data_IF_051054217143
#
_entry.id   IF_051054217143
#
_cell.length_a   1.000
_cell.length_b   1.000
_cell.length_c   1.000
_cell.angle_alpha   90.00
_cell.angle_beta   90.00
_cell.angle_gamma   90.00
#
_symmetry.space_group_name_H-M   'P 1'
#
loop_
_entity.id
_entity.type
_entity.pdbx_description
1 polymer ?
#
# COMPACT_ATOMS: atom_id res chain seq x y z
N UNK A 1 -17.48 -1.17 50.43
CA UNK A 1 -16.62 -1.05 49.70
C UNK A 1 -16.50 -0.24 48.95
N UNK A 2 -15.02 0.35 49.05
CA UNK A 2 -14.74 1.63 48.47
C UNK A 2 -14.93 0.97 46.99
N UNK A 3 -15.54 2.09 46.13
CA UNK A 3 -15.95 2.34 44.77
C UNK A 3 -14.24 2.21 44.31
N UNK A 4 -13.38 1.46 43.83
CA UNK A 4 -12.60 1.28 43.19
C UNK A 4 -12.71 2.31 41.27
N UNK A 5 -12.68 3.44 41.68
CA UNK A 5 -12.95 3.68 40.60
C UNK A 5 -11.99 3.43 38.98
N UNK A 6 -12.47 2.70 38.22
CA UNK A 6 -11.98 2.20 37.12
C UNK A 6 -11.07 3.18 36.72
N UNK A 7 -9.74 2.74 36.48
CA UNK A 7 -9.04 3.66 35.82
C UNK A 7 -9.47 4.40 34.28
N UNK A 8 -9.45 5.39 33.90
CA UNK A 8 -9.84 5.50 32.20
C UNK A 8 -8.99 4.77 31.35
N UNK A 9 -9.00 4.99 30.30
CA UNK A 9 -8.47 4.66 29.19
C UNK A 9 -7.49 5.45 29.15
N UNK A 10 -7.67 6.67 29.21
CA UNK A 10 -7.19 7.78 28.68
C UNK A 10 -6.64 8.26 30.05
N UNK A 11 -6.25 8.03 31.35
CA UNK A 11 -5.60 7.97 32.37
C UNK A 11 -4.28 6.85 32.22
N UNK A 12 -5.27 5.53 32.09
CA UNK A 12 -3.94 4.87 32.24
C UNK A 12 -2.71 5.08 31.20
N UNK A 13 -3.25 5.78 29.51
CA UNK A 13 -1.76 5.66 28.68
C UNK A 13 -1.67 7.15 28.97
N UNK A 14 -1.96 8.22 29.81
CA UNK A 14 -0.83 9.00 30.08
C UNK A 14 -0.23 8.41 31.63
N UNK A 15 -0.46 7.68 32.33
CA UNK A 15 0.09 6.95 33.13
C UNK A 15 1.27 5.89 32.41
N UNK A 16 1.27 5.47 31.22
CA UNK A 16 2.10 4.68 31.02
C UNK A 16 3.33 5.47 30.39
N UNK A 17 2.48 6.57 29.52
CA UNK A 17 3.63 7.66 28.84
C UNK A 17 4.37 8.45 29.83
N UNK A 18 3.96 8.47 31.29
CA UNK A 18 4.93 9.32 31.87
C UNK A 18 5.42 8.81 33.51
N UNK A 19 4.88 7.43 33.75
CA UNK A 19 5.27 7.05 34.43
C UNK A 19 7.13 6.81 34.55
N UNK A 20 7.33 7.30 35.82
CA UNK A 20 8.75 7.14 36.26
C UNK A 20 8.91 5.79 35.74
N UNK A 21 10.15 5.75 35.45
CA UNK A 21 11.66 4.24 35.58
C UNK A 21 12.60 4.31 35.24
N UNK A 22 13.64 3.83 36.32
CA UNK A 22 14.82 4.46 36.83
C UNK A 22 15.72 3.36 35.57
N UNK A 23 16.69 4.28 35.61
CA UNK A 23 17.74 3.72 34.36
C UNK A 23 18.02 2.50 34.08
N UNK A 24 18.02 1.89 35.81
CA UNK A 24 18.03 0.28 35.36
C UNK A 24 16.98 -0.19 34.90
N UNK A 25 15.55 -0.34 35.28
CA UNK A 25 14.14 -0.65 34.69
C UNK A 25 14.40 -0.37 33.20
N UNK A 26 14.52 1.17 32.69
CA UNK A 26 14.68 1.22 31.35
C UNK A 26 15.50 0.21 30.55
N UNK A 27 16.94 0.16 30.91
CA UNK A 27 17.88 -0.88 30.18
C UNK A 27 17.73 -2.31 30.51
N UNK A 28 17.02 -2.85 31.29
CA UNK A 28 16.57 -4.11 31.24
C UNK A 28 15.10 -4.39 30.68
N UNK A 29 14.28 -3.09 30.68
CA UNK A 29 12.88 -3.18 29.86
C UNK A 29 13.50 -2.87 28.08
N UNK A 30 14.77 -2.67 27.84
CA UNK A 30 15.09 -2.84 26.50
C UNK A 30 15.82 -3.92 25.53
N UNK A 31 16.16 -5.00 26.58
CA UNK A 31 16.77 -6.21 26.67
C UNK A 31 15.91 -7.27 26.94
N UNK A 32 15.90 -8.28 26.10
CA UNK A 32 15.44 -9.89 26.38
C UNK A 32 15.71 -10.13 28.26
N UNK A 33 14.67 -10.31 28.78
CA UNK A 33 13.56 -11.20 28.43
C UNK A 33 12.54 -9.93 28.41
N UNK A 34 12.80 -8.83 28.77
CA UNK A 34 11.70 -7.74 28.60
C UNK A 34 11.06 -7.31 29.53
N UNK A 35 11.57 -7.32 31.11
CA UNK A 35 10.49 -7.41 32.27
C UNK A 35 10.04 -5.87 32.30
N UNK A 36 8.84 -6.24 32.50
CA UNK A 36 7.71 -4.96 32.47
C UNK A 36 8.16 -4.15 33.82
N UNK A 37 8.27 -2.93 33.98
CA UNK A 37 8.61 -2.14 34.94
C UNK A 37 7.36 -2.57 35.81
N UNK A 38 6.93 -2.37 37.29
CA UNK A 38 5.88 -2.77 38.19
C UNK A 38 4.75 -1.39 37.96
N UNK A 39 5.54 0.14 37.58
CA UNK A 39 4.81 0.99 37.41
C UNK A 39 3.62 1.04 36.11
N UNK A 40 4.53 0.07 35.01
CA UNK A 40 3.88 0.10 33.97
C UNK A 40 3.24 -1.26 33.96
N UNK A 41 2.87 -2.27 34.84
CA UNK A 41 2.20 -3.85 34.62
C UNK A 41 0.65 -3.42 34.10
N UNK A 42 -0.11 -2.24 35.41
CA UNK A 42 -1.53 -1.99 35.47
C UNK A 42 -2.16 -1.53 34.17
N UNK A 43 -1.54 0.11 33.70
CA UNK A 43 -1.70 0.66 32.71
C UNK A 43 -1.31 -0.23 31.50
N UNK A 44 -0.53 -1.03 30.89
CA UNK A 44 -0.24 -1.71 30.12
C UNK A 44 -1.38 -2.98 29.88
N UNK A 45 -1.34 -3.78 31.01
CA UNK A 45 -3.06 -4.53 31.02
C UNK A 45 -4.55 -3.84 30.40
N UNK A 46 -4.83 -2.95 31.31
CA UNK A 46 -5.70 -2.27 30.82
C UNK A 46 -5.53 -2.02 29.58
N UNK A 47 -4.69 -1.08 28.87
CA UNK A 47 -4.31 -0.59 27.57
C UNK A 47 -4.72 -1.77 26.64
N UNK A 48 -3.87 -2.77 26.90
CA UNK A 48 -4.14 -4.26 26.00
C UNK A 48 -5.45 -4.91 25.75
N UNK A 49 -5.22 -5.32 27.40
CA UNK A 49 -6.63 -5.26 27.24
C UNK A 49 -8.31 -4.89 26.26
N UNK A 50 -8.58 -3.85 26.26
CA UNK A 50 -9.18 -2.85 24.96
C UNK A 50 -8.72 -2.84 23.64
N UNK A 51 -7.30 -3.00 23.64
CA UNK A 51 -6.67 -3.23 22.35
C UNK A 51 -7.42 -4.78 21.61
N UNK A 52 -7.24 -5.80 22.54
CA UNK A 52 -7.83 -6.68 22.00
C UNK A 52 -9.39 -6.97 22.17
N UNK A 53 -9.79 -6.31 22.83
CA UNK A 53 -11.36 -6.81 23.02
C UNK A 53 -11.84 -5.79 21.70
N UNK A 54 -11.67 -5.20 20.91
CA UNK A 54 -11.99 -3.94 19.90
C UNK A 54 -11.49 -4.75 18.52
N UNK A 55 -10.32 -5.59 18.71
CA UNK A 55 -10.16 -7.11 17.39
C UNK A 55 -11.66 -7.56 16.68
N UNK A 56 -11.78 -7.17 15.48
CA UNK A 56 -13.15 -7.27 15.04
C UNK A 56 -12.92 -9.22 14.69
N UNK A 57 -14.07 -9.75 14.87
CA UNK A 57 -13.91 -11.32 14.92
C UNK A 57 -13.28 -11.63 13.08
N UNK A 58 -13.92 -11.15 12.76
CA UNK A 58 -13.29 -11.28 11.09
C UNK A 58 -12.57 -10.00 10.67
N UNK A 59 -11.69 -9.84 9.60
CA UNK A 59 -10.72 -9.24 8.62
C UNK A 59 -9.92 -8.65 9.44
N UNK A 60 -9.34 -7.25 9.18
CA UNK A 60 -8.47 -6.78 9.80
C UNK A 60 -8.35 -5.23 10.67
N UNK A 61 -9.61 -5.16 10.63
CA UNK A 61 -9.87 -3.93 11.31
C UNK A 61 -9.62 -2.30 10.64
N UNK A 62 -9.75 -0.89 11.29
CA UNK A 62 -9.55 0.24 10.12
C UNK A 62 -8.20 0.38 10.48
N UNK A 63 -8.10 1.35 9.18
CA UNK A 63 -6.39 1.74 9.49
C UNK A 63 -6.58 2.63 9.86
N UNK A 64 -4.95 2.12 10.67
CA UNK A 64 -3.67 2.88 11.91
C UNK A 64 -2.65 3.81 11.15
N UNK A 65 -1.98 4.31 11.67
CA UNK A 65 -0.89 5.14 11.42
C UNK A 65 -0.47 5.62 13.12
N UNK A 66 0.55 4.72 13.13
CA UNK A 66 0.71 5.28 14.80
C UNK A 66 2.02 6.22 14.78
N UNK A 67 3.04 6.55 13.57
CA UNK A 67 4.04 7.42 13.28
C UNK A 67 3.90 8.21 12.49
N UNK A 68 4.39 9.15 12.65
CA UNK A 68 3.74 10.80 11.87
C UNK A 68 4.06 10.36 10.55
N UNK A 69 5.80 9.98 10.00
CA UNK A 69 5.87 9.26 8.87
C UNK A 69 5.88 8.05 8.19
N UNK A 70 5.27 7.45 9.24
CA UNK A 70 4.96 5.66 9.47
C UNK A 70 4.24 5.25 8.24
N UNK A 71 4.21 3.93 7.70
CA UNK A 71 2.80 3.23 7.01
C UNK A 71 1.73 3.49 7.30
N UNK A 72 0.89 3.43 7.48
CA UNK A 72 -0.60 3.01 7.34
C UNK A 72 -0.87 1.67 7.20
N UNK A 73 -1.24 0.99 8.24
CA UNK A 73 -1.60 -0.30 8.53
C UNK A 73 -3.07 -1.08 9.36
N UNK A 74 -3.35 -2.12 8.60
CA UNK A 74 -4.45 -2.88 9.60
C UNK A 74 -4.38 -2.54 10.71
N UNK A 75 -5.22 -2.20 11.85
CA UNK A 75 -5.48 -2.36 12.93
C UNK A 75 -5.20 -3.38 14.02
N UNK A 76 -5.34 -4.95 13.51
CA UNK A 76 -4.74 -6.27 13.50
C UNK A 76 -3.69 -6.49 13.39
N UNK A 77 -2.60 -5.94 12.29
CA UNK A 77 -1.25 -5.75 12.70
C UNK A 77 -0.33 -5.22 13.53
N UNK A 78 -1.33 -3.90 13.78
CA UNK A 78 -0.75 -3.05 15.18
C UNK A 78 -1.09 -3.74 16.59
N UNK A 79 -2.04 -4.56 16.67
CA UNK A 79 -1.96 -4.94 18.06
C UNK A 79 -1.52 -6.03 18.09
N UNK A 80 -1.03 -7.07 17.03
CA UNK A 80 0.24 -7.98 17.09
C UNK A 80 1.32 -7.34 17.15
N UNK A 81 1.61 -6.40 16.72
CA UNK A 81 3.13 -5.98 17.01
C UNK A 81 3.19 -5.48 18.15
N UNK A 82 2.20 -4.77 19.36
CA UNK A 82 2.10 -4.43 20.59
C UNK A 82 2.07 -5.72 21.70
N UNK A 83 1.66 -6.61 21.14
CA UNK A 83 1.43 -8.05 21.81
C UNK A 83 2.89 -8.66 22.08
N UNK A 84 3.24 -8.87 21.09
CA UNK A 84 4.57 -9.70 20.79
C UNK A 84 5.94 -9.17 22.22
N UNK A 85 6.34 -9.73 23.11
CA UNK A 85 7.57 -9.81 23.62
C UNK A 85 8.68 -8.67 23.65
N UNK A 86 8.39 -7.40 24.76
CA UNK A 86 9.36 -6.18 24.29
C UNK A 86 8.74 -5.14 25.02
N UNK A 87 9.30 -3.83 25.09
CA UNK A 87 9.20 -2.62 25.12
C UNK A 87 7.60 -2.40 24.11
N UNK A 88 6.56 -2.22 25.57
CA UNK A 88 5.15 -1.63 24.87
C UNK A 88 5.24 -0.05 24.63
N UNK A 89 4.94 -0.10 23.52
CA UNK A 89 4.74 1.34 23.43
C UNK A 89 3.28 1.65 23.61
N UNK A 90 3.09 2.76 24.35
CA UNK A 90 1.53 3.48 24.91
C UNK A 90 1.74 4.55 23.83
N UNK A 91 2.46 5.58 23.31
CA UNK A 91 2.02 5.97 22.36
C UNK A 91 1.40 5.37 20.56
N UNK A 92 1.75 4.31 20.62
CA UNK A 92 1.42 3.89 19.38
C UNK A 92 0.07 3.26 19.87
N UNK A 93 -0.30 2.15 21.16
CA UNK A 93 -1.42 1.96 21.52
C UNK A 93 -2.39 3.35 21.47
N UNK A 94 -2.42 4.34 21.94
CA UNK A 94 -3.04 5.28 21.57
C UNK A 94 -3.55 5.92 20.61
N UNK A 95 -2.77 6.10 19.16
CA UNK A 95 -2.98 5.96 17.83
C UNK A 95 -4.07 4.77 17.39
N UNK A 96 -4.04 3.49 17.99
CA UNK A 96 -4.31 2.17 17.58
C UNK A 96 -6.20 2.48 18.43
N UNK A 97 -5.93 2.67 19.44
CA UNK A 97 -7.11 3.15 19.89
C UNK A 97 -8.55 4.21 19.65
N UNK A 98 -7.73 5.16 19.34
CA UNK A 98 -8.03 6.32 18.50
C UNK A 98 -8.86 5.81 17.67
N UNK A 99 -7.94 4.75 16.36
CA UNK A 99 -8.63 3.95 14.96
C UNK A 99 -9.59 3.11 15.35
N UNK A 100 -10.25 2.75 16.11
CA UNK A 100 -11.12 2.27 17.08
C UNK A 100 -12.34 2.97 17.16
N UNK A 101 -11.98 4.35 17.89
CA UNK A 101 -12.91 5.23 18.60
C UNK A 101 -13.02 4.52 19.81
N UNK A 102 -12.41 3.83 20.46
CA UNK A 102 -11.92 4.06 22.14
C UNK A 102 -11.08 5.28 22.60
N UNK A 103 -10.51 5.98 21.82
CA UNK A 103 -10.12 7.44 22.20
C UNK A 103 -10.99 7.89 21.52
N UNK A 104 -11.95 9.29 21.91
CA UNK A 104 -12.36 10.21 21.12
C UNK A 104 -11.22 11.41 20.99
N UNK A 105 -11.37 12.18 19.92
CA UNK A 105 -10.80 13.71 19.41
C UNK A 105 -10.23 13.99 20.36
N UNK A 106 -11.41 14.39 21.40
CA UNK A 106 -11.39 15.51 23.00
C UNK A 106 -10.00 14.17 23.40
N UNK A 107 -9.97 12.98 23.87
CA UNK A 107 -9.00 12.21 24.80
C UNK A 107 -7.79 12.22 23.66
N UNK A 108 -7.40 12.39 22.33
CA UNK A 108 -6.20 12.88 21.85
C UNK A 108 -5.58 14.01 22.03
N UNK A 109 -6.67 14.61 22.28
CA UNK A 109 -5.92 16.43 22.50
C UNK A 109 -5.42 16.13 23.96
N UNK A 110 -5.95 15.70 24.85
CA UNK A 110 -5.84 15.25 26.46
C UNK A 110 -4.28 14.60 26.30
N UNK A 111 -4.06 13.49 25.60
CA UNK A 111 -2.66 12.80 25.49
C UNK A 111 -1.47 14.00 24.53
N UNK A 112 -2.05 15.25 23.60
CA UNK A 112 -1.59 15.11 22.92
C UNK A 112 -0.11 15.72 23.98
N UNK A 113 -0.02 16.42 24.78
CA UNK A 113 1.19 16.95 25.62
C UNK A 113 2.42 15.95 26.50
N UNK A 114 2.05 14.62 25.92
CA UNK A 114 2.55 13.69 26.65
C UNK A 114 3.13 12.44 25.84
N UNK A 115 2.31 13.20 24.29
CA UNK A 115 3.09 11.99 23.01
C UNK A 115 4.59 12.65 22.75
N UNK A 116 5.43 11.37 22.27
CA UNK A 116 6.50 12.05 21.65
C UNK A 116 6.39 12.52 20.00
N UNK A 117 7.10 13.59 19.97
CA UNK A 117 6.83 14.17 18.59
C UNK A 117 7.16 13.08 17.06
N UNK A 118 6.98 11.81 17.02
CA UNK A 118 7.13 11.26 16.08
C UNK A 118 5.91 10.51 16.48
N UNK A 119 4.80 10.46 17.17
CA UNK A 119 3.44 10.39 17.55
C UNK A 119 2.60 10.00 16.27
N UNK A 120 2.10 9.37 15.79
CA UNK A 120 0.98 9.53 14.59
C UNK A 120 -0.57 10.07 14.99
N UNK A 121 -0.74 10.73 16.19
CA UNK A 121 -2.23 10.77 17.01
C UNK A 121 -3.16 11.65 15.69
N UNK A 122 -1.91 12.77 15.34
CA UNK A 122 -3.03 13.86 14.46
C UNK A 122 -3.09 13.43 13.34
N UNK A 123 -2.08 12.24 12.47
CA UNK A 123 -2.15 11.74 11.13
C UNK A 123 -3.54 10.42 11.39
N UNK A 124 -3.54 9.79 12.44
CA UNK A 124 -5.05 8.87 13.15
C UNK A 124 -6.13 10.22 12.98
N UNK A 125 -6.08 11.40 13.54
CA UNK A 125 -7.15 11.80 13.38
C UNK A 125 -7.61 12.31 11.68
N UNK A 126 -7.04 12.66 11.07
CA UNK A 126 -6.74 12.76 9.34
C UNK A 126 -7.41 11.49 9.19
N UNK A 127 -6.95 10.09 9.14
CA UNK A 127 -7.26 8.91 8.55
C UNK A 127 -8.74 8.60 9.36
N UNK A 128 -8.75 8.70 10.67
CA UNK A 128 -10.38 8.87 10.92
C UNK A 128 -11.64 9.84 10.01
N UNK A 129 -11.15 10.78 10.03
CA UNK A 129 -11.93 12.59 8.93
C UNK A 129 -12.22 11.12 7.81
N UNK A 130 -11.19 10.98 7.17
CA UNK A 130 -11.32 10.24 5.65
C UNK A 130 -12.11 9.24 5.87
N UNK A 131 -12.25 8.32 6.59
CA UNK A 131 -13.03 7.11 7.09
C UNK A 131 -14.34 7.55 6.98
N UNK A 132 -14.63 8.45 7.37
CA UNK A 132 -16.14 9.50 7.73
C UNK A 132 -16.90 10.23 6.47
N UNK A 133 -16.09 10.18 5.57
CA UNK A 133 -15.60 11.19 4.26
C UNK A 133 -15.91 12.29 4.51
N UNK A 134 -15.03 12.98 5.76
CA UNK A 134 -14.80 14.48 6.07
C UNK A 134 -13.56 15.15 5.54
N UNK A 135 -13.82 15.27 4.47
CA UNK A 135 -12.01 15.83 3.55
C UNK A 135 -11.80 17.47 4.29
N UNK A 136 -13.21 18.06 4.27
CA UNK A 136 -12.89 19.42 4.74
C UNK A 136 -11.92 19.31 6.07
N UNK A 137 -12.98 18.30 7.72
CA UNK A 137 -12.13 18.24 8.72
C UNK A 137 -10.89 17.66 8.16
N UNK A 138 -10.74 16.48 7.55
CA UNK A 138 -9.35 15.66 7.66
C UNK A 138 -8.28 16.76 7.18
N UNK A 139 -8.46 18.08 6.09
CA UNK A 139 -7.50 19.20 5.93
C UNK A 139 -7.19 19.41 6.92
N UNK A 140 -8.24 20.40 7.64
CA UNK A 140 -8.13 21.43 9.25
C UNK A 140 -7.50 20.40 10.40
N UNK A 141 -7.82 18.72 10.41
CA UNK A 141 -6.91 17.95 10.93
C UNK A 141 -5.11 17.56 11.02
N UNK A 142 -4.77 17.70 9.26
CA UNK A 142 -3.81 18.08 8.73
C UNK A 142 -2.59 19.08 9.22
N UNK A 143 -3.28 20.08 8.64
CA UNK A 143 -2.80 21.42 9.19
C UNK A 143 -2.58 21.88 11.05
N UNK A 144 -2.90 21.03 11.28
CA UNK A 144 -3.09 21.35 13.18
C UNK A 144 -1.77 19.94 13.59
N UNK A 145 -0.73 19.19 12.24
CA UNK A 145 0.07 18.45 12.57
C UNK A 145 1.24 19.44 12.84
N UNK A 146 1.82 19.17 14.11
CA UNK A 146 3.20 20.08 14.20
C UNK A 146 4.55 19.31 13.36
N UNK A 147 5.45 20.37 13.45
CA UNK A 147 6.88 19.60 13.56
C UNK A 147 7.34 19.60 11.78
N UNK A 148 6.47 20.33 11.13
CA UNK A 148 6.67 20.46 9.46
C UNK A 148 6.40 19.37 8.72
N UNK A 149 5.44 18.00 9.26
CA UNK A 149 5.24 17.02 8.68
C UNK A 149 3.74 16.87 8.30
N UNK A 150 3.10 17.68 8.72
CA UNK A 150 1.48 17.82 7.96
C UNK A 150 1.38 17.46 6.86
N UNK A 151 2.19 17.79 6.13
CA UNK A 151 2.69 17.76 4.62
C UNK A 151 1.94 15.66 4.40
N UNK A 152 2.59 15.17 5.40
CA UNK A 152 2.33 13.50 5.37
C UNK A 152 0.67 13.29 5.51
N UNK A 153 0.03 14.08 6.24
CA UNK A 153 -1.60 14.08 6.53
C UNK A 153 -2.37 14.17 4.89
N UNK A 154 -1.79 15.64 4.43
CA UNK A 154 -2.67 15.97 3.12
C UNK A 154 -2.13 15.04 2.20
N UNK A 155 -1.01 14.51 2.15
CA UNK A 155 -1.08 13.20 1.31
C UNK A 155 -2.06 11.66 1.68
N UNK A 156 -2.25 11.44 2.70
CA UNK A 156 -3.13 10.78 2.91
C UNK A 156 -4.66 11.24 2.22
N UNK A 157 -4.98 12.48 2.51
CA UNK A 157 -5.87 13.58 1.80
C UNK A 157 -6.07 12.93 0.34
N UNK A 158 -4.69 12.97 -0.46
CA UNK A 158 -4.90 13.24 -1.97
C UNK A 158 -4.74 11.73 -2.22
N UNK A 159 -4.32 10.75 -1.30
CA UNK A 159 -4.41 9.50 -2.02
C UNK A 159 -5.82 8.85 -1.91
N UNK A 160 -6.74 9.71 -1.05
CA UNK A 160 -8.58 9.49 -0.67
C UNK A 160 -8.62 10.11 -2.24
N UNK A 161 -8.59 11.25 -2.27
CA UNK A 161 -8.97 12.08 -3.47
C UNK A 161 -9.05 11.46 -4.93
N UNK A 162 -7.36 10.61 -4.90
CA UNK A 162 -6.64 10.43 -5.94
C UNK A 162 -8.04 8.49 -6.24
N UNK A 163 -7.81 8.35 -5.59
CA UNK A 163 -8.55 6.58 -5.54
C UNK A 163 -10.03 7.07 -6.14
N UNK A 164 -10.91 8.28 -5.84
CA UNK A 164 -11.63 8.64 -6.03
C UNK A 164 -12.00 9.01 -7.74
N UNK A 165 -10.99 9.55 -8.15
CA UNK A 165 -10.97 10.26 -9.20
C UNK A 165 -11.23 11.38 -9.16
N UNK A 166 -11.03 12.11 -8.30
CA UNK A 166 -11.30 13.58 -7.88
C UNK A 166 -10.09 14.38 -8.18
N UNK A 167 -9.54 14.98 -9.49
CA UNK A 167 -8.53 15.73 -9.60
C UNK A 167 -9.08 17.24 -9.44
N UNK A 168 -10.09 17.78 -9.42
CA UNK A 168 -10.04 19.20 -8.93
C UNK A 168 -9.79 19.01 -7.20
N UNK A 169 -10.15 18.43 -6.93
CA UNK A 169 -10.07 18.47 -5.05
C UNK A 169 -8.40 17.82 -4.67
N UNK A 170 -7.57 16.63 -5.68
CA UNK A 170 -6.48 16.29 -5.83
C UNK A 170 -5.76 17.65 -6.07
N UNK A 171 -5.82 18.63 -7.33
CA UNK A 171 -5.28 19.11 -7.47
C UNK A 171 -5.19 20.71 -6.38
N UNK A 172 -6.35 20.61 -6.05
CA UNK A 172 -6.37 22.28 -4.82
C UNK A 172 -5.00 21.55 -4.32
N UNK A 173 -5.27 20.70 -3.24
CA UNK A 173 -4.36 20.29 -2.20
C UNK A 173 -2.99 20.51 -2.65
N UNK A 174 -2.75 20.56 -3.88
CA UNK A 174 -1.10 19.63 -4.51
C UNK A 174 -0.06 20.53 -3.81
N UNK A 175 -0.12 21.84 -3.56
CA UNK A 175 1.05 22.42 -2.59
C UNK A 175 0.99 21.91 -1.38
N UNK A 176 0.10 21.48 -0.60
CA UNK A 176 0.31 21.35 1.14
C UNK A 176 0.57 19.68 0.65
N UNK A 177 0.72 18.91 -0.06
CA UNK A 177 1.65 17.44 -0.21
C UNK A 177 2.76 17.57 -0.29
N UNK A 178 3.79 19.10 -0.11
CA UNK A 178 5.22 19.32 -0.40
C UNK A 178 5.92 18.50 -1.66
N UNK A 179 5.49 18.43 -2.60
CA UNK A 179 5.56 17.71 -3.66
C UNK A 179 7.50 17.80 -3.65
N UNK A 180 8.30 18.33 -3.69
CA UNK A 180 9.66 18.54 -3.43
C UNK A 180 10.12 18.04 -2.08
N UNK A 181 9.96 17.72 -0.98
CA UNK A 181 10.40 16.53 -0.23
C UNK A 181 10.27 15.17 -0.07
N UNK A 182 9.32 14.49 -1.10
CA UNK A 182 9.79 13.25 -1.36
C UNK A 182 9.01 13.01 -2.53
N UNK A 183 9.35 12.41 -3.65
CA UNK A 183 9.43 12.81 -5.44
C UNK A 183 9.31 11.21 -5.79
N UNK A 184 9.32 10.71 -4.81
CA UNK A 184 8.89 8.93 -5.18
C UNK A 184 6.90 8.74 -4.37
N UNK A 185 6.90 8.63 -3.62
CA UNK A 185 5.81 8.74 -2.68
C UNK A 185 4.21 10.11 -3.63
N UNK A 186 5.14 11.37 -4.14
CA UNK A 186 4.40 11.70 -5.32
C UNK A 186 4.25 11.20 -6.28
N UNK A 187 5.04 10.52 -6.68
CA UNK A 187 4.63 9.88 -8.17
C UNK A 187 4.03 9.01 -8.00
N UNK A 188 3.86 8.20 -6.87
CA UNK A 188 2.89 6.78 -6.28
C UNK A 188 1.31 7.89 -6.47
N UNK A 189 0.78 8.86 -6.06
CA UNK A 189 -0.74 9.72 -5.84
C UNK A 189 -0.69 9.70 -7.13
N UNK A 190 0.27 10.43 -7.88
CA UNK A 190 0.23 11.13 -9.53
C UNK A 190 -0.54 9.50 -10.75
N UNK A 191 -0.06 8.37 -10.06
CA UNK A 191 -0.36 7.33 -10.95
C UNK A 191 -1.83 6.88 -10.12
N UNK A 192 -1.78 6.95 -8.94
CA UNK A 192 -3.13 6.57 -8.31
C UNK A 192 -4.48 7.12 -8.77
N UNK A 193 -3.89 8.72 -9.10
CA UNK A 193 -5.21 9.76 -9.47
C UNK A 193 -5.14 9.63 -11.15
N UNK A 194 -4.36 9.02 -12.04
CA UNK A 194 -4.90 8.66 -13.25
C UNK A 194 -5.86 7.45 -13.17
N UNK A 195 -5.41 6.33 -12.44
CA UNK A 195 -5.97 5.17 -12.46
C UNK A 195 -7.49 5.35 -12.23
N UNK A 196 -7.64 6.12 -10.95
CA UNK A 196 -8.54 6.97 -10.24
C UNK A 196 -9.82 7.27 -11.20
N UNK A 197 -8.97 8.03 -11.78
CA UNK A 197 -9.72 8.91 -12.86
C UNK A 197 -10.54 7.93 -14.45
N UNK A 198 -9.62 6.86 -14.54
CA UNK A 198 -9.63 5.92 -15.25
C UNK A 198 -10.95 5.16 -15.28
N UNK A 199 -10.97 4.81 -13.83
CA UNK A 199 -12.28 3.85 -13.21
C UNK A 199 -13.27 4.61 -13.08
N UNK A 200 -12.96 6.07 -12.72
CA UNK A 200 -14.82 6.85 -12.42
C UNK A 200 -15.32 7.78 -13.88
N UNK A 201 -14.33 8.22 -14.38
CA UNK A 201 -14.66 8.83 -15.35
C UNK A 201 -13.88 8.12 -17.02
N UNK A 202 -13.77 7.42 -17.22
CA UNK A 202 -12.95 6.26 -18.52
C UNK A 202 -11.44 6.53 -18.78
N UNK A 203 -11.13 5.91 -19.82
CA UNK A 203 -9.25 6.24 -19.67
C UNK A 203 -9.26 7.52 -20.66
N UNK A 204 -10.19 7.63 -21.54
CA UNK A 204 -10.30 8.96 -22.58
C UNK A 204 -10.09 10.55 -21.19
N UNK A 205 -10.35 10.90 -20.15
CA UNK A 205 -10.76 11.19 -19.46
C UNK A 205 -9.34 11.02 -18.55
N UNK A 206 -8.60 10.70 -18.12
CA UNK A 206 -7.79 9.60 -17.57
C UNK A 206 -6.22 10.59 -18.43
N UNK A 207 -6.40 9.86 -19.80
CA UNK A 207 -5.39 10.26 -20.30
C UNK A 207 -5.33 11.67 -21.12
N UNK A 208 -6.46 12.49 -20.94
CA UNK A 208 -6.27 13.94 -21.00
C UNK A 208 -5.57 15.01 -19.33
N UNK A 209 -6.01 13.83 -18.58
CA UNK A 209 -5.44 14.55 -17.38
C UNK A 209 -4.00 14.05 -17.32
N UNK A 210 -3.30 13.17 -18.11
CA UNK A 210 -1.91 13.55 -18.08
C UNK A 210 -1.31 14.25 -18.96
N UNK A 211 -2.06 15.31 -19.97
CA UNK A 211 -1.11 16.29 -20.67
C UNK A 211 -1.08 17.99 -19.45
N UNK A 212 -1.39 17.47 -18.11
CA UNK A 212 -1.55 18.67 -16.81
C UNK A 212 -0.21 18.60 -16.80
N UNK A 213 0.59 19.52 -16.36
CA UNK A 213 2.19 19.81 -16.62
C UNK A 213 2.80 19.27 -15.14
N UNK A 214 1.77 19.08 -14.13
CA UNK A 214 2.52 18.75 -12.75
C UNK A 214 1.84 17.16 -12.53
N UNK A 215 1.56 16.47 -13.57
CA UNK A 215 1.46 14.78 -14.01
C UNK A 215 2.67 14.43 -15.04
N UNK A 216 2.62 14.84 -16.10
CA UNK A 216 3.15 14.89 -17.33
C UNK A 216 2.75 13.24 -18.22
N UNK A 217 3.06 13.16 -19.53
CA UNK A 217 2.84 12.07 -20.39
C UNK A 217 3.38 10.49 -19.71
N UNK A 218 4.31 10.67 -18.40
CA UNK A 218 4.97 8.96 -17.93
C UNK A 218 4.16 8.32 -17.32
N UNK A 219 2.99 9.41 -17.20
CA UNK A 219 1.72 8.71 -16.32
C UNK A 219 0.50 7.86 -17.58
N UNK A 220 0.49 8.24 -18.86
CA UNK A 220 -0.10 7.78 -19.48
C UNK A 220 -0.74 6.24 -19.81
N UNK A 221 0.23 5.54 -19.04
CA UNK A 221 -0.38 4.27 -19.42
C UNK A 221 -1.12 3.54 -18.34
N UNK A 222 -0.65 4.28 -17.33
CA UNK A 222 -1.79 3.85 -16.17
C UNK A 222 -3.76 4.43 -16.27
N UNK A 223 -3.78 5.17 -17.45
CA UNK A 223 -5.21 5.57 -18.04
C UNK A 223 -5.83 4.25 -18.45
N UNK A 224 -4.90 3.21 -18.97
CA UNK A 224 -5.69 2.24 -19.57
C UNK A 224 -6.04 0.85 -18.60
N UNK A 225 -5.83 1.26 -17.35
CA UNK A 225 -5.25 0.01 -16.39
C UNK A 225 -6.91 -0.48 -15.59
N UNK A 226 -7.89 0.06 -15.91
CA UNK A 226 -9.36 -0.42 -15.59
C UNK A 226 -9.91 -1.27 -16.83
N UNK A 227 -9.21 -1.41 -17.18
CA UNK A 227 -9.65 -2.89 -18.75
C UNK A 227 -9.53 -3.79 -17.91
N UNK A 228 -8.32 -3.70 -17.05
CA UNK A 228 -8.49 -5.34 -16.50
C UNK A 228 -8.12 -6.62 -17.28
N UNK A 229 -9.01 -7.49 -17.47
CA UNK A 229 -8.61 -8.83 -18.16
C UNK A 229 -9.67 -8.38 -19.95
N UNK A 230 -9.69 -7.27 -19.88
CA UNK A 230 -10.74 -6.95 -21.45
C UNK A 230 -9.74 -6.95 -22.56
N UNK A 231 -8.75 -7.91 -22.83
CA UNK A 231 -7.63 -7.98 -23.89
C UNK A 231 -8.35 -7.59 -25.21
N UNK A 232 -9.72 -7.77 -25.18
CA UNK A 232 -10.23 -7.10 -26.86
C UNK A 232 -10.41 -6.00 -26.82
N UNK A 233 -10.79 -5.06 -25.81
CA UNK A 233 -11.12 -3.72 -25.37
C UNK A 233 -9.72 -3.09 -25.71
N UNK A 234 -8.55 -3.39 -24.57
CA UNK A 234 -7.66 -2.71 -24.54
C UNK A 234 -6.90 -2.66 -25.98
N UNK A 235 -6.99 -3.75 -26.70
CA UNK A 235 -6.22 -3.97 -27.95
C UNK A 235 -7.19 -2.59 -29.08
N UNK A 236 -8.71 -2.94 -29.38
CA UNK A 236 -9.05 -1.93 -29.80
C UNK A 236 -9.46 -0.49 -29.99
N UNK A 237 -8.84 -0.21 -28.85
CA UNK A 237 -8.23 1.07 -28.48
C UNK A 237 -6.89 1.49 -28.28
N UNK A 238 -6.19 1.00 -28.14
CA UNK A 238 -4.31 0.80 -28.32
C UNK A 238 -4.14 1.19 -29.63
N UNK A 239 -4.72 0.47 -30.73
CA UNK A 239 -4.86 0.29 -31.87
C UNK A 239 -5.07 2.51 -32.34
N UNK A 240 -6.68 2.70 -32.15
CA UNK A 240 -6.58 3.74 -32.15
C UNK A 240 -6.33 5.17 -31.67
N UNK A 241 -5.34 4.85 -30.73
CA UNK A 241 -5.18 6.12 -29.84
C UNK A 241 -3.78 6.53 -30.32
N UNK A 242 -2.97 5.91 -30.28
CA UNK A 242 -1.46 6.41 -30.78
C UNK A 242 -0.49 7.03 -29.79
N UNK A 243 -1.29 6.96 -28.85
CA UNK A 243 -0.65 7.73 -27.50
C UNK A 243 0.74 6.91 -26.54
N UNK A 244 0.47 5.79 -26.92
CA UNK A 244 1.46 5.35 -25.87
C UNK A 244 3.05 4.60 -26.90
N UNK A 245 4.01 4.83 -26.65
CA UNK A 245 5.49 4.10 -27.04
C UNK A 245 4.95 2.24 -27.08
N UNK A 246 5.34 1.22 -27.98
CA UNK A 246 5.03 0.25 -28.28
C UNK A 246 5.26 -0.82 -27.27
N UNK A 247 6.17 -0.58 -26.32
CA UNK A 247 6.87 -1.23 -25.15
C UNK A 247 6.07 -0.58 -23.64
N UNK A 248 5.01 0.16 -23.61
CA UNK A 248 4.24 0.38 -23.03
C UNK A 248 2.81 0.07 -23.15
N UNK A 249 2.39 -0.32 -24.41
CA UNK A 249 1.26 -1.13 -24.68
C UNK A 249 1.82 -2.43 -24.52
N UNK A 250 2.57 -3.11 -24.90
CA UNK A 250 2.72 -4.50 -24.49
C UNK A 250 3.08 -4.57 -23.05
N UNK A 251 3.56 -3.78 -22.40
CA UNK A 251 3.08 -4.02 -21.14
C UNK A 251 1.77 -4.15 -20.40
N UNK A 252 0.82 -3.61 -21.05
CA UNK A 252 -0.34 -3.29 -20.51
C UNK A 252 -1.25 -4.74 -21.26
N UNK A 253 -0.81 -4.88 -22.39
CA UNK A 253 -1.62 -6.40 -23.00
C UNK A 253 -1.08 -7.22 -22.07
N UNK A 254 0.23 -7.27 -22.10
CA UNK A 254 0.83 -8.23 -20.97
C UNK A 254 0.34 -8.71 -19.56
N UNK A 255 0.00 -7.33 -19.12
CA UNK A 255 -0.88 -7.42 -18.07
C UNK A 255 -2.33 -8.23 -17.80
N UNK A 256 -3.61 -7.72 -18.89
CA UNK A 256 -4.30 -8.13 -19.30
C UNK A 256 -4.62 -9.79 -19.67
N UNK A 257 -3.45 -9.73 -20.83
CA UNK A 257 -3.48 -11.47 -21.32
C UNK A 257 -3.24 -12.11 -19.62
N UNK A 258 -2.35 -12.05 -19.20
CA UNK A 258 -2.05 -12.92 -17.39
C UNK A 258 -3.31 -12.77 -16.47
N UNK A 259 -3.97 -11.72 -16.65
CA UNK A 259 -5.28 -11.55 -15.66
C UNK A 259 -6.71 -12.44 -16.17
N UNK A 260 -6.63 -12.26 -17.67
CA UNK A 260 -7.39 -13.44 -18.54
C UNK A 260 -7.09 -14.93 -18.31
N UNK A 261 -6.07 -15.57 -19.13
CA UNK A 261 -5.68 -16.51 -18.51
C UNK A 261 -5.63 -16.90 -16.86
N UNK A 262 -5.53 -16.73 -16.12
CA UNK A 262 -5.98 -16.85 -14.52
C UNK A 262 -5.06 -17.62 -14.46
N UNK A 263 -4.93 -18.85 -13.30
CA UNK A 263 -3.81 -19.10 -12.83
C UNK A 263 -3.81 -20.73 -12.91
N UNK A 264 -2.57 -21.25 -13.83
CA UNK A 264 -2.40 -22.78 -14.29
C UNK A 264 -2.75 -22.73 -14.81
N UNK A 265 -2.97 -22.22 -16.51
CA UNK A 265 -3.77 -22.55 -17.43
C UNK A 265 -3.89 -23.94 -18.25
N UNK A 266 -4.70 -24.56 -18.64
CA UNK A 266 -4.61 -25.51 -19.51
C UNK A 266 -4.51 -25.22 -20.93
N UNK A 267 -4.71 -23.97 -21.28
CA UNK A 267 -4.43 -23.70 -22.96
C UNK A 267 -3.42 -22.26 -22.95
N UNK A 268 -3.05 -21.76 -23.80
CA UNK A 268 -2.88 -20.34 -24.32
C UNK A 268 -4.01 -19.54 -24.51
N UNK A 269 -3.76 -18.48 -24.14
CA UNK A 269 -4.94 -17.70 -24.20
C UNK A 269 -4.51 -17.01 -25.61
N UNK A 270 -6.25 -17.25 -26.34
CA UNK A 270 -5.61 -17.23 -27.42
C UNK A 270 -4.88 -15.97 -28.34
N UNK A 271 -4.65 -14.39 -27.95
CA UNK A 271 -4.15 -13.67 -27.90
C UNK A 271 -2.23 -14.11 -27.46
N UNK A 272 -1.91 -14.55 -26.72
CA UNK A 272 -0.61 -15.16 -25.91
C UNK A 272 0.52 -15.28 -27.43
N UNK A 273 0.04 -16.17 -28.17
CA UNK A 273 1.13 -16.07 -29.50
C UNK A 273 1.61 -14.80 -29.95
N UNK A 274 0.70 -14.05 -30.43
CA UNK A 274 0.84 -13.05 -31.27
C UNK A 274 1.23 -11.81 -30.00
N UNK A 275 1.02 -12.01 -28.95
CA UNK A 275 1.96 -11.05 -28.12
C UNK A 275 3.31 -11.38 -28.03
N UNK A 276 3.28 -12.37 -26.95
CA UNK A 276 4.82 -13.22 -27.19
C UNK A 276 5.73 -12.95 -28.51
N UNK A 277 5.23 -12.97 -29.38
CA UNK A 277 5.88 -12.55 -31.37
C UNK A 277 6.10 -10.75 -31.22
N UNK A 278 5.12 -10.27 -30.62
CA UNK A 278 5.52 -8.81 -31.04
C UNK A 278 6.59 -8.39 -29.66
N UNK A 279 6.70 -9.15 -28.65
CA UNK A 279 7.71 -8.59 -27.18
C UNK A 279 9.37 -8.92 -27.89
N UNK A 280 9.06 -10.63 -28.78
CA UNK A 280 10.19 -11.16 -29.18
C UNK A 280 10.88 -9.78 -30.13
N UNK A 281 9.73 -9.34 -31.30
CA UNK A 281 10.45 -8.29 -32.32
C UNK A 281 10.84 -7.08 -32.06
N UNK A 282 10.54 -6.44 -30.10
CA UNK A 282 11.17 -5.48 -29.90
C UNK A 282 12.72 -5.13 -29.93
N UNK A 283 13.56 -4.89 -30.54
CA UNK A 283 14.81 -4.42 -31.38
C UNK A 283 15.71 -4.70 -30.09
N UNK A 284 16.59 -5.73 -29.53
CA UNK A 284 17.32 -5.72 -28.35
C UNK A 284 18.86 -4.71 -28.64
N UNK A 285 19.08 -4.51 -30.21
CA UNK A 285 20.27 -3.55 -29.98
C UNK A 285 20.63 -2.27 -29.69
N UNK A 286 18.96 -1.98 -29.30
CA UNK A 286 19.00 -0.31 -29.18
C UNK A 286 19.39 -0.14 -27.89
N UNK A 287 19.08 -0.84 -26.42
CA UNK A 287 19.01 -0.19 -25.69
C UNK A 287 19.20 -1.36 -24.33
N UNK A 288 20.65 -1.34 -23.29
CA UNK A 288 20.19 -2.62 -22.69
C UNK A 288 18.90 -2.70 -21.66
N UNK A 289 18.32 -0.92 -21.54
CA UNK A 289 16.82 -0.78 -20.69
C UNK A 289 15.97 -1.37 -21.60
N UNK A 290 15.43 -1.71 -22.70
CA UNK A 290 15.00 -1.87 -23.46
C UNK A 290 14.82 -3.70 -23.32
N UNK A 291 16.36 -4.08 -23.70
CA UNK A 291 16.35 -5.63 -23.53
C UNK A 291 15.96 -6.14 -22.15
N UNK A 292 15.84 -5.30 -21.11
CA UNK A 292 15.61 -5.75 -19.61
C UNK A 292 14.46 -5.79 -19.75
N UNK A 293 13.78 -4.53 -20.03
CA UNK A 293 12.20 -4.85 -19.89
C UNK A 293 11.29 -6.14 -21.14
N UNK A 294 12.06 -5.64 -22.05
CA UNK A 294 11.56 -6.91 -23.14
C UNK A 294 11.57 -8.22 -22.94
N UNK A 295 12.99 -8.80 -21.85
CA UNK A 295 12.96 -10.05 -21.42
C UNK A 295 12.18 -10.36 -20.13
N UNK A 296 12.16 -8.94 -18.93
CA UNK A 296 10.62 -9.09 -18.06
C UNK A 296 9.80 -9.26 -18.59
N UNK A 297 9.31 -8.31 -19.60
CA UNK A 297 7.71 -8.84 -20.06
C UNK A 297 7.41 -10.26 -20.29
N UNK A 298 8.22 -11.02 -21.28
CA UNK A 298 8.38 -12.47 -21.73
C UNK A 298 8.60 -13.46 -20.08
N UNK A 299 9.11 -12.85 -19.05
CA UNK A 299 9.36 -13.84 -18.05
C UNK A 299 7.97 -13.49 -17.40
N UNK A 300 7.35 -12.73 -17.44
CA UNK A 300 6.30 -12.26 -16.99
C UNK A 300 5.27 -12.52 -17.42
N UNK A 301 5.31 -12.91 -18.50
CA UNK A 301 3.85 -13.92 -19.01
C UNK A 301 4.28 -15.25 -18.61
N UNK A 302 4.58 -15.56 -17.72
CA UNK A 302 5.37 -17.20 -17.79
C UNK A 302 3.50 -17.99 -17.06
N UNK A 303 3.10 -17.05 -16.07
CA UNK A 303 1.85 -17.66 -15.20
C UNK A 303 0.23 -18.23 -16.57
N UNK A 304 1.09 -17.40 -17.88
CA UNK A 304 -0.30 -17.26 -18.34
C UNK A 304 -0.38 -18.09 -19.76
N UNK A 305 1.28 -18.93 -19.73
CA UNK A 305 1.55 -19.76 -20.51
C UNK A 305 1.00 -21.54 -19.92
N UNK A 306 0.11 -21.82 -20.77
CA UNK A 306 -0.66 -23.07 -20.51
C UNK A 306 0.04 -24.38 -21.87
N UNK A 307 1.04 -23.90 -22.74
CA UNK A 307 1.42 -24.81 -23.88
C UNK A 307 2.87 -24.71 -23.77
N UNK A 308 3.68 -25.48 -24.03
CA UNK A 308 5.31 -26.22 -24.02
C UNK A 308 5.92 -25.08 -24.86
N UNK A 309 5.23 -25.19 -26.07
CA UNK A 309 5.84 -24.50 -27.60
C UNK A 309 6.02 -22.92 -27.04
N UNK A 310 4.90 -22.28 -26.29
CA UNK A 310 4.76 -20.79 -26.21
C UNK A 310 5.90 -20.74 -25.13
N UNK A 311 6.22 -21.48 -24.23
CA UNK A 311 7.49 -21.25 -23.19
C UNK A 311 8.91 -21.37 -23.83
N UNK A 312 9.37 -22.49 -24.37
CA UNK A 312 9.99 -22.69 -25.57
C UNK A 312 10.42 -21.67 -25.83
N UNK A 313 9.67 -20.92 -26.74
CA UNK A 313 9.57 -19.67 -27.34
C UNK A 313 10.50 -18.65 -26.91
N UNK A 314 9.44 -18.21 -25.71
CA UNK A 314 9.74 -17.03 -25.08
C UNK A 314 11.17 -16.95 -23.92
N UNK A 315 11.35 -18.38 -23.83
CA UNK A 315 12.64 -19.01 -23.33
C UNK A 315 14.02 -18.70 -23.99
N UNK A 316 13.91 -19.16 -25.43
CA UNK A 316 14.84 -19.06 -26.22
C UNK A 316 15.13 -17.35 -26.83
N UNK A 317 13.85 -16.66 -27.09
CA UNK A 317 14.68 -15.24 -27.01
C UNK A 317 14.88 -13.97 -25.69
N UNK A 318 14.74 -14.63 -24.56
CA UNK A 318 15.07 -13.78 -23.33
C UNK A 318 16.76 -14.25 -23.62
N UNK A 319 17.25 -12.94 -23.07
CA UNK A 319 18.81 -12.84 -22.98
C UNK A 319 18.88 -12.97 -21.60
N UNK A 320 18.77 -12.29 -20.40
CA UNK A 320 19.30 -12.03 -19.06
C UNK A 320 18.87 -14.06 -18.80
N UNK A 321 19.83 -14.37 -17.97
CA UNK A 321 19.98 -16.03 -17.65
C UNK A 321 19.39 -16.46 -16.26
N UNK A 322 19.24 -15.51 -15.21
CA UNK A 322 17.87 -15.52 -14.54
C UNK A 322 17.14 -15.98 -14.60
N UNK A 323 16.19 -15.25 -15.74
CA UNK A 323 14.85 -15.81 -16.17
C UNK A 323 14.99 -16.92 -17.00
N UNK A 324 15.66 -17.11 -17.67
CA UNK A 324 16.05 -18.57 -18.22
C UNK A 324 15.76 -19.22 -17.81
N UNK A 325 16.57 -19.74 -16.39
CA UNK A 325 16.66 -20.44 -15.40
C UNK A 325 15.18 -20.55 -14.70
N UNK A 326 14.39 -20.11 -14.22
CA UNK A 326 13.64 -20.02 -14.18
C UNK A 326 12.17 -20.54 -15.02
N UNK A 327 11.98 -20.61 -16.10
CA UNK A 327 11.54 -20.90 -17.38
C UNK A 327 11.73 -22.10 -17.66
N UNK A 328 11.68 -23.63 -16.77
CA UNK A 328 11.62 -24.77 -17.58
C UNK A 328 10.62 -25.89 -17.28
N UNK A 329 10.00 -25.10 -16.89
CA UNK A 329 8.04 -25.96 -16.95
C UNK A 329 7.02 -25.16 -16.96
N UNK A 330 5.63 -25.40 -17.04
CA UNK A 330 4.95 -24.80 -17.58
C UNK A 330 4.17 -24.38 -15.84
N UNK A 331 3.43 -23.31 -15.42
CA UNK A 331 3.04 -23.57 -14.04
C UNK A 331 2.29 -24.26 -13.35
N UNK A 332 1.73 -24.61 -14.28
CA UNK A 332 0.91 -26.26 -13.92
C UNK A 332 1.45 -27.21 -13.13
N UNK A 333 3.13 -27.27 -14.17
CA UNK A 333 3.53 -28.56 -13.73
C UNK A 333 4.39 -28.10 -12.10
N UNK A 334 4.47 -27.02 -11.95
CA UNK A 334 5.79 -26.33 -10.73
C UNK A 334 4.13 -26.57 -9.53
N UNK A 335 3.31 -26.15 -9.98
CA UNK A 335 2.34 -26.43 -8.86
C UNK A 335 1.63 -27.85 -8.72
N UNK A 336 1.92 -28.77 -9.41
CA UNK A 336 0.94 -30.10 -9.30
C UNK A 336 2.84 -30.26 -8.46
N UNK A 337 4.05 -30.58 -8.91
CA UNK A 337 5.18 -30.97 -7.89
C UNK A 337 5.33 -30.46 -6.95
N UNK A 338 4.54 -29.20 -6.04
CA UNK A 338 4.57 -28.80 -4.70
C UNK A 338 3.56 -29.58 -4.37
N UNK A 339 2.29 -29.77 -4.74
CA UNK A 339 1.39 -31.12 -4.02
C UNK A 339 1.83 -32.10 -3.75
N UNK A 340 2.68 -32.59 -4.47
CA UNK A 340 3.26 -34.10 -4.19
C UNK A 340 4.32 -34.18 -3.40
N UNK A 341 4.75 -33.06 -2.77
CA UNK A 341 6.01 -33.30 -1.83
C UNK A 341 5.16 -33.66 -0.47
N UNK A 342 5.81 -34.55 -0.23
CA UNK A 342 5.43 -35.16 1.35
C UNK A 342 5.63 -34.47 2.04
N UNK A 343 4.68 -33.94 3.32
CA UNK A 343 5.67 -32.90 4.36
C UNK A 343 6.73 -34.08 5.53
N UNK A 344 7.69 -33.80 5.30
CA UNK A 344 9.13 -34.28 5.83
C UNK A 344 9.26 -33.54 6.79
#
# INVERSE_FOLDING_TARGET
MPDSHAMSLVDALIQGLTAPVSEAQRAAYASPPYPTPPTLVAPRASVLGELEARLPADGDGPMTVTRVLGPVQPYRLQVRSLRRPGPFRFADAACALLAVGAVTDDGAETLRPHLPPSCGIGRQQVLNRLAADDITGASAAADRIEGGTGWKGHRDIAAALADRGDAAGFFAGWKRCAPAKDRHGLADLKRRLVEGVARASGWEAALALTADKRLGPAFAMHAFTAFGADVDGLRRVLAGVGALPELDQLTLLAEAVRQAAGKDPASDHPYLPELVDRIIAVDPATDRAIVRTRDWLLFSLWPAMGEQATLERARKAIRTPQYKRELHRLPRDVTASLRHRPAS
#
